data_IF_775326466538
#
_entry.id   IF_775326466538
#
_cell.length_a   1.000
_cell.length_b   1.000
_cell.length_c   1.000
_cell.angle_alpha   90.00
_cell.angle_beta   90.00
_cell.angle_gamma   90.00
#
_symmetry.space_group_name_H-M   'P 1'
#
loop_
_entity.id
_entity.type
_entity.pdbx_description
1 polymer ?
#
# COMPACT_ATOMS: atom_id res chain seq x y z
N UNK A 1 26.70 7.95 -2.74
CA UNK A 1 26.82 7.48 -1.54
C UNK A 1 25.39 6.84 -0.85
N UNK A 2 24.90 6.29 -0.69
CA UNK A 2 23.33 5.38 -0.73
C UNK A 2 23.40 5.51 0.41
N UNK A 3 22.25 5.58 0.46
CA UNK A 3 20.66 5.97 1.88
C UNK A 3 19.75 5.08 1.81
N UNK A 4 19.53 4.76 3.07
CA UNK A 4 18.49 3.56 2.92
C UNK A 4 16.81 4.64 3.22
N UNK A 5 15.86 3.87 1.94
CA UNK A 5 14.40 5.00 2.23
C UNK A 5 13.74 3.63 2.82
N UNK A 6 12.56 3.87 3.77
CA UNK A 6 11.27 3.16 4.19
C UNK A 6 10.21 4.02 3.78
N UNK A 7 9.75 2.50 2.48
CA UNK A 7 8.06 3.09 2.16
C UNK A 7 7.25 2.37 2.39
N UNK A 8 5.94 3.38 2.63
CA UNK A 8 5.04 2.53 2.99
C UNK A 8 3.99 3.09 2.20
N UNK A 9 3.70 1.77 1.12
CA UNK A 9 3.11 1.64 0.07
C UNK A 9 1.23 1.17 0.44
N UNK A 10 0.27 1.68 -0.39
CA UNK A 10 -0.94 1.44 -0.43
C UNK A 10 -1.50 1.17 -1.07
N UNK A 11 -2.58 -0.34 -1.88
CA UNK A 11 -2.80 -0.40 -2.83
C UNK A 11 -3.93 -0.89 -2.91
N UNK A 12 -4.82 -0.22 -3.69
CA UNK A 12 -6.17 -0.14 -3.61
C UNK A 12 -6.92 -0.49 -4.42
N UNK A 13 -8.20 -0.76 -4.29
CA UNK A 13 -9.46 -1.66 -6.21
C UNK A 13 -9.03 0.08 -6.78
N UNK A 14 -9.05 0.07 -8.15
CA UNK A 14 -9.60 1.35 -8.68
C UNK A 14 -11.04 1.96 -8.25
N UNK A 15 -11.59 3.08 -8.40
CA UNK A 15 -13.18 3.18 -7.95
C UNK A 15 -14.04 2.64 -8.72
N UNK A 16 -14.11 2.40 -9.71
CA UNK A 16 -15.12 1.17 -10.74
C UNK A 16 -15.10 0.19 -10.49
N UNK A 17 -13.78 -0.60 -9.57
CA UNK A 17 -14.05 -2.18 -9.41
C UNK A 17 -14.50 -2.18 -8.39
N UNK A 18 -15.78 -3.53 -8.22
CA UNK A 18 -16.36 -3.90 -7.41
C UNK A 18 -15.38 -4.95 -6.16
N UNK A 19 -15.68 -4.29 -5.01
CA UNK A 19 -15.33 -5.17 -3.71
C UNK A 19 -16.20 -5.87 -2.76
N UNK A 20 -15.97 -7.17 -3.28
CA UNK A 20 -16.49 -8.33 -2.51
C UNK A 20 -16.24 -8.01 -1.15
N UNK A 21 -14.89 -7.87 -0.76
CA UNK A 21 -14.15 -8.11 0.62
C UNK A 21 -14.94 -7.15 1.34
N UNK A 22 -14.50 -5.71 0.94
CA UNK A 22 -15.33 -4.60 1.75
C UNK A 22 -16.66 -4.78 1.29
N UNK A 23 -17.38 -5.42 1.06
CA UNK A 23 -18.91 -5.61 0.77
C UNK A 23 -19.32 -6.67 1.81
N UNK A 24 -18.47 -7.64 2.01
CA UNK A 24 -18.63 -8.36 3.04
C UNK A 24 -18.52 -8.05 4.78
N UNK A 25 -17.20 -7.02 4.82
CA UNK A 25 -16.90 -6.77 5.74
C UNK A 25 -17.90 -5.26 6.52
N UNK A 26 -18.27 -4.79 5.52
CA UNK A 26 -19.54 -4.01 5.32
C UNK A 26 -20.99 -4.81 6.02
N UNK A 27 -21.54 -5.69 6.00
CA UNK A 27 -22.11 -6.66 5.91
C UNK A 27 -22.11 -6.84 7.47
N UNK A 28 -20.83 -7.17 7.94
CA UNK A 28 -20.79 -8.16 9.23
C UNK A 28 -20.50 -6.82 10.12
N UNK A 29 -20.22 -5.62 9.85
CA UNK A 29 -20.74 -4.70 10.36
C UNK A 29 -22.18 -3.64 11.15
N UNK A 30 -22.87 -4.20 9.96
CA UNK A 30 -24.19 -3.92 9.97
C UNK A 30 -24.71 -4.91 11.22
N UNK A 31 -24.25 -6.26 10.81
CA UNK A 31 -25.05 -7.41 11.87
C UNK A 31 -24.24 -7.28 13.46
N UNK A 32 -23.26 -6.46 13.72
CA UNK A 32 -22.85 -6.40 15.11
C UNK A 32 -23.40 -4.58 15.40
N UNK A 33 -24.18 -4.18 14.33
CA UNK A 33 -25.01 -2.82 14.92
C UNK A 33 -24.36 -0.96 14.75
N UNK A 34 -23.21 -1.30 13.66
CA UNK A 34 -22.81 0.07 13.24
C UNK A 34 -22.88 -0.23 11.77
N UNK A 35 -24.38 0.50 11.91
CA UNK A 35 -25.43 1.00 10.75
C UNK A 35 -24.52 2.31 10.20
N UNK A 36 -23.62 3.31 10.80
CA UNK A 36 -22.98 4.38 10.85
C UNK A 36 -21.79 4.78 9.57
N UNK A 37 -21.38 3.19 9.28
CA UNK A 37 -20.57 2.80 8.13
C UNK A 37 -21.10 2.97 6.75
N UNK A 38 -21.09 4.22 6.11
CA UNK A 38 -21.87 4.45 4.78
C UNK A 38 -20.73 3.31 3.73
N UNK A 39 -19.73 3.64 3.78
CA UNK A 39 -18.67 3.10 2.55
C UNK A 39 -17.09 2.46 3.47
N UNK A 40 -16.78 1.13 2.51
CA UNK A 40 -15.64 0.76 2.74
C UNK A 40 -15.03 -0.24 1.81
N UNK A 41 -13.40 -0.23 1.84
CA UNK A 41 -12.84 -0.46 0.53
C UNK A 41 -11.54 -1.38 1.06
N UNK A 42 -11.50 -2.32 1.08
CA UNK A 42 -10.05 -3.45 1.30
C UNK A 42 -8.71 -3.13 0.61
N UNK A 43 -7.64 -2.87 1.07
CA UNK A 43 -6.85 -3.13 -0.25
C UNK A 43 -5.82 -3.53 0.94
N UNK A 44 -4.46 -3.60 0.26
CA UNK A 44 -2.90 -3.85 0.96
C UNK A 44 -2.35 -2.73 1.61
N UNK A 45 -1.52 -2.68 2.49
CA UNK A 45 -0.29 -2.05 2.58
C UNK A 45 1.12 -3.18 3.31
N UNK A 46 1.36 -1.99 2.45
CA UNK A 46 3.09 -3.27 2.48
C UNK A 46 4.02 -1.78 2.62
N UNK A 47 4.87 -2.17 3.69
CA UNK A 47 6.44 -1.59 4.20
C UNK A 47 7.27 -2.29 3.61
N UNK A 48 8.47 -1.67 3.27
CA UNK A 48 9.90 -2.01 2.34
C UNK A 48 10.70 -1.20 2.79
N UNK A 49 12.47 -0.95 2.79
CA UNK A 49 13.09 -0.36 2.99
C UNK A 49 14.02 -0.69 2.17
N UNK A 50 14.56 0.02 1.08
CA UNK A 50 15.46 0.45 -0.04
C UNK A 50 16.60 0.88 0.15
N UNK A 51 17.50 0.58 -0.43
CA UNK A 51 19.30 0.94 -0.32
C UNK A 51 19.06 2.42 -1.97
N UNK A 52 19.06 3.23 -2.02
CA UNK A 52 19.54 3.96 -3.38
C UNK A 52 20.47 5.41 -2.93
N UNK A 53 20.95 5.42 -4.15
CA UNK A 53 21.62 6.78 -3.91
C UNK A 53 21.33 8.18 -4.22
N UNK A 54 20.36 8.40 -4.10
CA UNK A 54 18.92 9.26 -4.03
C UNK A 54 17.59 9.00 -4.14
N UNK A 55 17.09 9.75 -3.45
CA UNK A 55 15.40 9.97 -3.03
C UNK A 55 14.69 9.27 -4.49
N UNK A 56 14.83 10.60 -5.73
CA UNK A 56 14.32 10.12 -6.92
C UNK A 56 14.70 8.63 -7.24
N UNK A 57 15.87 8.10 -7.18
CA UNK A 57 16.42 6.64 -7.99
C UNK A 57 15.24 5.74 -7.18
N UNK A 58 15.40 5.94 -5.58
CA UNK A 58 14.44 5.15 -4.97
C UNK A 58 13.03 5.19 -5.18
N UNK A 59 12.34 6.43 -5.42
CA UNK A 59 11.47 6.75 -6.00
C UNK A 59 10.68 5.83 -7.67
N UNK A 60 11.60 6.34 -8.83
CA UNK A 60 11.63 5.28 -10.23
C UNK A 60 11.62 3.71 -9.13
N UNK A 61 12.42 3.43 -8.33
CA UNK A 61 12.89 1.73 -8.56
C UNK A 61 11.32 1.22 -7.48
N UNK A 62 10.99 2.08 -6.58
CA UNK A 62 9.51 1.57 -5.87
C UNK A 62 8.19 1.67 -7.16
N UNK A 63 8.02 2.65 -7.47
CA UNK A 63 7.32 2.57 -8.94
C UNK A 63 7.50 1.40 -10.36
N UNK A 64 8.58 1.15 -10.12
CA UNK A 64 8.87 -0.50 -10.82
C UNK A 64 8.49 -1.45 -9.80
N UNK A 65 8.82 -1.91 -9.11
CA UNK A 65 8.08 -2.85 -7.85
C UNK A 65 6.64 -2.49 -7.92
N UNK A 66 6.10 -1.66 -7.91
CA UNK A 66 4.49 -1.38 -7.80
C UNK A 66 4.05 -1.65 -8.76
N UNK A 67 4.45 -1.52 -10.30
CA UNK A 67 3.97 -1.59 -11.71
C UNK A 67 3.96 -3.31 -11.50
N UNK A 68 5.18 -3.90 -11.02
CA UNK A 68 5.80 -5.03 -11.52
C UNK A 68 4.80 -6.19 -11.61
N UNK A 69 4.68 -5.92 -9.72
CA UNK A 69 4.23 -6.82 -8.63
C UNK A 69 3.57 -6.68 -7.43
N UNK A 70 3.29 -5.24 -7.07
CA UNK A 70 2.55 -4.97 -5.76
C UNK A 70 0.85 -5.08 -6.58
N UNK A 71 0.58 -4.41 -7.28
CA UNK A 71 -0.64 -3.89 -8.07
C UNK A 71 -0.98 -4.18 -9.01
N UNK A 72 -1.69 -4.42 -9.45
CA UNK A 72 -2.70 -5.20 -10.97
C UNK A 72 -2.88 -4.15 -11.40
N UNK A 73 -2.37 -3.23 -12.58
CA UNK A 73 -2.84 -2.12 -13.48
C UNK A 73 -4.16 -2.18 -14.00
N UNK A 74 -4.40 -3.12 -13.94
CA UNK A 74 -5.51 -3.31 -14.49
C UNK A 74 -7.37 -3.15 -13.47
N UNK A 75 -7.08 -3.24 -12.36
CA UNK A 75 -8.01 -2.96 -11.02
C UNK A 75 -7.46 -2.43 -10.13
N UNK A 76 -6.29 -2.16 -9.99
CA UNK A 76 -5.62 -1.43 -9.02
C UNK A 76 -4.65 0.03 -8.90
N UNK A 77 -5.04 0.46 -7.71
CA UNK A 77 -4.35 1.77 -7.86
C UNK A 77 -2.91 1.43 -7.30
N UNK A 78 -1.87 2.51 -6.70
CA UNK A 78 -1.11 2.50 -5.56
C UNK A 78 -1.01 3.60 -5.27
N UNK A 79 -0.65 3.95 -4.01
CA UNK A 79 0.10 5.13 -3.82
C UNK A 79 1.20 5.04 -2.93
N UNK A 80 2.10 5.66 -2.43
CA UNK A 80 3.39 5.43 -1.51
C UNK A 80 3.86 6.38 -0.76
N UNK A 81 4.31 6.40 0.64
CA UNK A 81 4.65 7.93 1.23
C UNK A 81 6.34 6.74 1.23
N UNK A 82 7.65 8.08 1.14
CA UNK A 82 9.09 7.25 0.88
C UNK A 82 9.83 8.46 2.04
N UNK A 83 10.52 8.05 3.31
CA UNK A 83 11.27 8.74 3.50
C UNK A 83 12.66 8.25 4.43
N UNK A 84 13.81 8.68 4.09
CA UNK A 84 15.08 8.42 4.87
C UNK A 84 15.06 7.86 5.75
N UNK A 85 15.88 7.03 6.13
CA UNK A 85 16.07 6.29 7.62
C UNK A 85 17.32 6.14 7.80
N UNK A 86 18.05 6.45 8.55
CA UNK A 86 19.18 6.36 9.11
C UNK A 86 19.97 4.86 9.89
N UNK A 87 18.77 3.83 9.95
CA UNK A 87 19.21 2.20 10.11
C UNK A 87 18.00 1.63 9.07
N UNK A 88 18.23 0.46 8.48
CA UNK A 88 16.97 -0.28 8.08
C UNK A 88 16.40 -0.48 9.04
N UNK A 89 15.08 -0.52 9.22
CA UNK A 89 14.41 -1.15 10.49
C UNK A 89 14.39 -2.90 10.40
N UNK A 90 15.03 -3.10 11.35
CA UNK A 90 15.18 -4.22 11.57
C UNK A 90 13.88 -5.31 12.24
N UNK A 91 13.70 -5.87 11.12
CA UNK A 91 12.10 -6.62 10.68
C UNK A 91 12.96 -7.65 11.26
N UNK A 92 13.29 -8.52 12.77
CA UNK A 92 13.49 -8.95 13.28
C UNK A 92 13.07 -10.56 12.62
N UNK A 93 13.93 -11.57 12.09
CA UNK A 93 13.92 -13.18 12.34
C UNK A 93 13.32 -13.96 11.26
#
# INVERSE_FOLDING_TARGET
>A
MTQNYQAQIYVTLRPSVLDPAGTAVKSGLSHMGHHNVEQIRIGKYVELTIAADTEDAARQQLDQICDQLLANPVIENYRFDLQQVSTPLNVGS
#
